data_IF_031062380844
#
_entry.id   IF_031062380844
#
_cell.length_a   1.000
_cell.length_b   1.000
_cell.length_c   1.000
_cell.angle_alpha   90.00
_cell.angle_beta   90.00
_cell.angle_gamma   90.00
#
_symmetry.space_group_name_H-M   'P 1'
#
loop_
_entity.id
_entity.type
_entity.pdbx_description
1 polymer ?
#
# COMPACT_ATOMS: atom_id res chain seq x y z
N UNK A 1 6.45 32.71 -3.13
CA UNK A 1 6.24 31.70 -2.32
C UNK A 1 5.00 30.92 -2.82
N UNK A 2 4.31 30.34 -3.64
CA UNK A 2 3.46 29.64 -3.43
C UNK A 2 3.55 28.16 -2.92
N UNK A 3 2.26 28.21 -1.72
CA UNK A 3 1.74 27.45 -1.11
C UNK A 3 1.06 26.52 -1.83
N UNK A 4 1.45 25.38 -2.29
CA UNK A 4 0.70 24.09 -3.10
C UNK A 4 0.30 23.61 -1.82
N UNK A 5 -1.18 24.13 -1.64
CA UNK A 5 -2.38 23.30 -0.92
C UNK A 5 -2.76 22.59 -1.85
N UNK A 6 -1.76 20.78 -1.20
CA UNK A 6 -2.39 19.49 -1.84
C UNK A 6 -3.35 19.71 -0.95
N UNK A 7 -4.41 19.28 -1.23
CA UNK A 7 -5.79 19.45 -0.46
C UNK A 7 -5.18 17.93 0.26
N UNK A 8 -5.22 17.74 1.60
CA UNK A 8 -4.72 16.68 2.43
C UNK A 8 -5.87 15.81 2.22
N UNK A 9 -6.39 15.24 1.74
CA UNK A 9 -7.46 14.03 1.59
C UNK A 9 -7.65 13.64 2.88
N UNK A 10 -7.80 13.54 4.02
CA UNK A 10 -7.45 12.66 4.99
C UNK A 10 -7.64 10.96 4.64
N UNK A 11 -6.54 10.75 3.96
CA UNK A 11 -6.85 9.16 3.81
C UNK A 11 -6.20 8.48 4.84
N UNK A 12 -6.85 7.43 5.26
CA UNK A 12 -6.93 6.47 6.81
C UNK A 12 -5.54 5.84 6.69
N UNK A 13 -4.53 6.36 7.44
CA UNK A 13 -3.17 5.35 7.02
C UNK A 13 -3.45 3.80 7.26
N UNK A 14 -4.79 3.66 7.76
CA UNK A 14 -4.48 2.29 7.97
C UNK A 14 -6.25 1.80 7.47
N UNK A 15 -5.57 0.67 6.69
CA UNK A 15 -7.25 0.64 5.65
C UNK A 15 -6.75 -1.04 6.11
N UNK A 16 -8.17 -1.85 6.01
CA UNK A 16 -7.96 -3.57 6.53
C UNK A 16 -9.04 -3.68 5.21
N UNK A 17 -8.69 -5.31 4.74
CA UNK A 17 -9.26 -5.82 3.79
C UNK A 17 -9.69 -7.10 3.81
N UNK A 18 -10.68 -7.90 4.59
CA UNK A 18 -11.18 -8.90 4.39
C UNK A 18 -10.31 -9.85 3.20
N UNK A 19 -9.42 -10.82 3.38
CA UNK A 19 -9.13 -11.62 1.97
C UNK A 19 -9.56 -13.03 2.41
N UNK A 20 -9.14 -14.22 1.67
CA UNK A 20 -10.27 -15.51 2.25
C UNK A 20 -9.41 -15.64 3.53
N UNK A 21 -11.12 -16.88 4.21
CA UNK A 21 -10.68 -17.05 5.40
C UNK A 21 -9.02 -17.90 5.67
N UNK A 22 -8.72 -17.82 6.50
CA UNK A 22 -8.70 -16.78 7.83
C UNK A 22 -7.80 -15.59 7.91
N UNK A 23 -7.66 -15.08 6.78
CA UNK A 23 -6.67 -14.14 6.31
C UNK A 23 -7.63 -12.99 6.55
N UNK A 24 -6.63 -11.56 6.70
CA UNK A 24 -6.86 -9.86 6.63
C UNK A 24 -5.95 -9.17 5.81
N UNK A 25 -5.76 -8.85 5.35
CA UNK A 25 -5.23 -7.85 4.96
C UNK A 25 -5.06 -6.32 5.66
N UNK A 26 -3.77 -5.95 6.46
CA UNK A 26 -3.85 -4.28 7.12
C UNK A 26 -3.16 -3.67 6.22
N UNK A 27 -3.33 -2.16 5.61
CA UNK A 27 -2.09 -1.41 5.14
C UNK A 27 -2.28 -0.30 5.83
N UNK A 28 -0.73 -0.10 5.98
CA UNK A 28 -0.14 1.32 6.52
C UNK A 28 0.49 2.01 5.81
N UNK A 29 0.70 2.99 6.55
CA UNK A 29 2.05 4.32 6.02
C UNK A 29 2.87 4.14 7.27
N UNK A 30 4.14 3.54 7.18
CA UNK A 30 5.22 3.78 7.73
C UNK A 30 5.77 4.86 7.41
N UNK A 31 6.85 5.72 8.30
CA UNK A 31 7.57 6.75 7.68
C UNK A 31 8.76 6.43 8.90
N UNK A 32 10.50 7.28 8.40
CA UNK A 32 11.18 7.22 9.59
C UNK A 32 11.44 8.62 9.90
N UNK A 33 11.04 9.53 9.38
CA UNK A 33 10.95 11.23 9.14
C UNK A 33 9.75 11.30 8.82
N UNK A 34 8.85 11.85 9.88
CA UNK A 34 7.79 12.71 10.05
C UNK A 34 7.67 13.96 9.24
N UNK A 35 8.76 14.93 9.20
CA UNK A 35 9.03 15.77 8.39
C UNK A 35 9.49 15.45 7.13
N UNK A 36 10.14 14.55 6.72
CA UNK A 36 10.36 14.39 5.01
C UNK A 36 9.11 13.14 4.49
N UNK A 37 8.66 14.04 4.15
CA UNK A 37 7.09 13.41 3.32
C UNK A 37 7.29 12.56 1.68
N UNK A 38 9.37 12.15 1.30
CA UNK A 38 9.56 11.24 0.87
C UNK A 38 9.80 9.96 1.72
N UNK A 39 9.98 9.72 2.55
CA UNK A 39 9.93 9.08 3.84
C UNK A 39 8.67 8.05 4.03
N UNK A 40 7.57 8.41 3.60
CA UNK A 40 6.62 8.00 3.55
C UNK A 40 5.88 6.87 3.08
N UNK A 41 6.09 5.41 3.72
CA UNK A 41 6.17 4.19 2.65
C UNK A 41 4.84 3.13 2.62
N UNK A 42 4.17 2.95 2.25
CA UNK A 42 3.08 2.13 2.46
C UNK A 42 3.42 0.80 2.31
N UNK A 43 2.81 -0.05 3.23
CA UNK A 43 3.37 -0.97 3.60
C UNK A 43 1.66 -2.22 3.79
N UNK A 44 2.33 -3.12 3.88
CA UNK A 44 0.87 -4.50 3.74
C UNK A 44 1.56 -5.23 5.24
N UNK A 45 0.24 -5.67 5.69
CA UNK A 45 0.56 -7.14 6.30
C UNK A 45 -0.25 -7.75 6.31
N UNK A 46 -0.14 -9.57 5.58
CA UNK A 46 -1.32 -10.39 6.24
C UNK A 46 -1.49 -10.82 7.51
N UNK A 47 -2.64 -10.40 8.60
CA UNK A 47 -2.35 -11.29 9.83
C UNK A 47 -3.71 -12.24 9.40
N UNK A 48 -3.69 -13.37 10.30
CA UNK A 48 -5.06 -14.70 10.80
C UNK A 48 -5.68 -14.03 11.57
N UNK A 49 -6.38 -15.05 11.84
CA UNK A 49 -7.76 -14.44 12.87
C UNK A 49 -7.21 -14.78 14.39
N UNK A 50 -6.44 -15.55 14.38
CA UNK A 50 -5.90 -15.62 15.84
C UNK A 50 -4.62 -14.01 16.39
N UNK A 51 -4.27 -13.42 14.95
CA UNK A 51 -3.62 -11.94 14.91
C UNK A 51 -2.45 -12.42 15.19
N UNK A 52 -2.25 -13.39 15.24
CA UNK A 52 -0.42 -13.71 14.00
C UNK A 52 -0.13 -13.21 12.45
N UNK A 53 0.61 -12.57 12.54
CA UNK A 53 1.34 -11.82 11.21
C UNK A 53 1.97 -13.16 10.71
N UNK A 54 1.40 -13.28 9.01
CA UNK A 54 2.15 -14.28 8.05
C UNK A 54 2.54 -14.16 6.97
N UNK A 55 2.86 -12.70 6.91
CA UNK A 55 3.22 -12.22 6.07
C UNK A 55 3.89 -10.52 5.91
N UNK A 56 4.83 -9.80 5.80
CA UNK A 56 4.75 -8.21 5.87
C UNK A 56 5.98 -7.72 4.88
N UNK A 57 5.23 -6.92 4.44
CA UNK A 57 6.32 -5.95 3.05
C UNK A 57 6.17 -4.27 2.88
N UNK A 58 6.92 -3.63 2.69
CA UNK A 58 6.04 -2.29 2.13
C UNK A 58 6.24 -2.61 0.41
N UNK A 59 5.27 -1.94 -0.23
CA UNK A 59 5.71 -1.83 -1.74
C UNK A 59 6.39 -1.44 -2.63
N UNK A 60 7.20 -0.32 -2.19
CA UNK A 60 8.04 0.52 -2.16
C UNK A 60 9.34 0.00 -2.33
N UNK A 61 9.75 -1.07 -3.13
CA UNK A 61 11.31 -1.74 -3.03
C UNK A 61 12.23 -1.22 -3.85
N UNK A 62 13.47 -1.19 -3.73
CA UNK A 62 14.28 -0.52 -4.33
C UNK A 62 14.47 -0.87 -5.43
N UNK A 63 13.99 -2.28 -6.01
CA UNK A 63 14.19 -2.22 -7.50
C UNK A 63 12.80 -2.39 -7.84
N UNK A 64 11.56 -1.85 -7.49
CA UNK A 64 10.42 -1.10 -8.05
C UNK A 64 10.43 -0.13 -9.07
N UNK A 65 9.90 0.38 -10.17
CA UNK A 65 9.82 0.95 -11.00
C UNK A 65 8.32 1.80 -9.91
N UNK A 66 7.97 2.01 -8.97
CA UNK A 66 6.92 2.45 -8.25
C UNK A 66 7.52 3.41 -7.28
N UNK A 67 6.60 4.88 -7.67
CA UNK A 67 7.38 5.73 -6.80
C UNK A 67 6.96 5.93 -5.15
N UNK A 68 6.05 5.02 -4.86
CA UNK A 68 6.34 4.48 -3.06
C UNK A 68 5.23 5.21 -2.91
N UNK A 69 4.83 6.14 -3.27
CA UNK A 69 4.06 7.43 -2.90
C UNK A 69 2.58 6.62 -2.42
N UNK A 70 2.11 6.80 -1.09
CA UNK A 70 1.06 6.09 -0.47
C UNK A 70 -0.33 6.70 -0.94
N UNK A 71 -0.01 8.11 -1.26
CA UNK A 71 -1.39 8.99 -2.15
C UNK A 71 -1.54 7.97 -2.79
N UNK A 72 -0.91 7.39 -4.03
CA UNK A 72 -0.87 7.72 -5.43
C UNK A 72 -1.21 5.68 -5.73
N UNK A 73 -1.84 4.94 -4.62
CA UNK A 73 -2.10 3.26 -4.39
C UNK A 73 -3.39 3.33 -4.51
N UNK A 74 -4.09 2.22 -5.40
CA UNK A 74 -5.35 1.38 -4.53
C UNK A 74 -5.25 0.29 -4.84
N UNK A 75 -5.53 -0.43 -3.80
CA UNK A 75 -5.52 -1.89 -3.51
C UNK A 75 -7.28 -2.64 -3.46
N UNK A 76 -7.31 -3.34 -4.75
CA UNK A 76 -8.62 -3.84 -5.00
C UNK A 76 -8.48 -5.81 -4.61
N UNK A 77 -8.99 -6.12 -3.93
CA UNK A 77 -9.14 -7.80 -3.97
C UNK A 77 -9.75 -8.51 -5.24
N UNK A 78 -8.77 -9.57 -5.10
CA UNK A 78 -9.34 -10.53 -6.56
C UNK A 78 -10.28 -10.79 -6.32
N UNK A 79 -10.74 -10.90 -7.77
CA UNK A 79 -12.16 -11.91 -7.12
C UNK A 79 -12.46 -13.45 -6.79
N UNK A 80 -11.14 -13.92 -7.31
CA UNK A 80 -10.34 -15.43 -6.90
C UNK A 80 -9.76 -14.77 -5.55
N UNK A 81 -10.66 -14.91 -4.10
CA UNK A 81 -10.13 -14.90 -3.46
C UNK A 81 -8.64 -15.63 -2.58
N UNK A 82 -8.06 -16.89 -3.19
CA UNK A 82 -7.30 -17.63 -3.45
C UNK A 82 -5.73 -17.05 -3.99
N UNK A 83 -6.53 -16.01 -4.71
CA UNK A 83 -4.81 -15.29 -5.16
C UNK A 83 -4.64 -13.76 -4.75
N UNK A 84 -5.49 -13.69 -3.73
CA UNK A 84 -5.06 -12.34 -2.48
C UNK A 84 -5.46 -11.26 -3.64
N UNK A 85 -4.44 -10.01 -3.55
CA UNK A 85 -4.81 -9.15 -4.12
C UNK A 85 -3.67 -8.24 -4.98
N UNK A 86 -4.75 -7.37 -5.52
CA UNK A 86 -4.06 -6.09 -6.66
C UNK A 86 -4.01 -5.10 -6.09
N UNK A 87 -2.68 -4.42 -6.29
CA UNK A 87 -2.61 -3.30 -6.49
C UNK A 87 -1.80 -2.29 -7.87
N UNK A 88 -2.71 -1.27 -7.42
CA UNK A 88 -2.57 -0.47 -8.80
C UNK A 88 -1.65 0.76 -8.04
N UNK A 89 -0.12 1.56 -8.41
CA UNK A 89 0.15 2.01 -8.21
C UNK A 89 1.09 3.16 -9.26
N UNK A 90 0.81 4.61 -8.84
CA UNK A 90 1.89 5.10 -9.62
C UNK A 90 3.63 4.83 -9.85
N UNK A 91 3.84 5.27 -10.95
CA UNK A 91 5.31 4.67 -11.50
C UNK A 91 6.22 5.37 -10.94
N UNK A 92 7.41 5.85 -10.68
CA UNK A 92 8.75 6.38 -10.74
C UNK A 92 8.53 7.07 -12.07
N UNK A 93 8.35 6.63 -13.12
CA UNK A 93 7.85 7.24 -14.12
C UNK A 93 6.57 8.55 -13.86
N UNK A 94 6.84 9.97 -14.07
CA UNK A 94 5.00 10.61 -14.52
C UNK A 94 4.62 10.28 -15.08
N UNK A 95 2.85 10.04 -15.01
CA UNK A 95 1.62 9.56 -15.55
C UNK A 95 1.73 8.21 -15.99
N UNK A 96 3.02 7.58 -15.57
CA UNK A 96 2.76 5.74 -15.89
C UNK A 96 2.24 4.87 -14.41
N UNK A 97 1.51 3.88 -14.84
CA UNK A 97 0.90 3.27 -13.40
C UNK A 97 1.12 1.58 -14.00
N UNK A 98 1.61 1.19 -12.47
CA UNK A 98 1.89 -0.50 -12.40
C UNK A 98 0.86 -0.98 -11.83
N UNK A 99 0.09 -2.05 -12.30
CA UNK A 99 -0.55 -2.99 -11.78
C UNK A 99 0.34 -4.40 -11.06
N UNK A 100 0.30 -4.90 -9.79
CA UNK A 100 0.93 -5.94 -9.74
C UNK A 100 -0.13 -6.45 -8.55
N UNK A 101 0.13 -8.17 -8.64
CA UNK A 101 -0.75 -9.34 -8.44
C UNK A 101 0.05 -9.33 -6.68
N UNK A 102 -0.53 -9.41 -5.51
CA UNK A 102 0.16 -9.76 -4.55
C UNK A 102 -0.27 -11.42 -4.04
N UNK A 103 0.41 -12.24 -3.58
CA UNK A 103 -0.13 -13.91 -3.87
C UNK A 103 -0.30 -13.75 -2.25
N UNK A 104 -1.30 -14.62 -1.33
CA UNK A 104 -1.07 -14.73 -0.04
C UNK A 104 -0.39 -16.04 0.37
#
# INVERSE_FOLDING_TARGET
MHYFSILHNLVNPITIYPLQKPFVLVTYVNTTNSSDTTSYKECGEVIDWDGISRSNMCFNSDNSNDSGAWINSTIRLNANKKLGFLRIAQSACPNDWILRQYLM
#
